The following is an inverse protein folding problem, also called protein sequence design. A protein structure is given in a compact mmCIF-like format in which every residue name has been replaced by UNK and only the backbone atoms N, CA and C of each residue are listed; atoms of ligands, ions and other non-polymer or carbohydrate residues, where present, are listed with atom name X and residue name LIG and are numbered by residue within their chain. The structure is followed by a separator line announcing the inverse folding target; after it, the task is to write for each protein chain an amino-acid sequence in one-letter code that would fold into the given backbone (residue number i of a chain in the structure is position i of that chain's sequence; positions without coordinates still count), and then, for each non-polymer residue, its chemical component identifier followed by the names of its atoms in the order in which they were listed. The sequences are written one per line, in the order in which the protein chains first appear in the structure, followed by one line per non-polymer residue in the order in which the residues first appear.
data_IF_892235799996
#
_entry.id   IF_892235799996
#
_cell.length_a   1.000
_cell.length_b   1.000
_cell.length_c   1.000
_cell.angle_alpha   90.00
_cell.angle_beta   90.00
_cell.angle_gamma   90.00
#
_symmetry.space_group_name_H-M   'P 1'
#
loop_
_entity.id
_entity.type
_entity.pdbx_description
1 polymer ?
#
# COMPACT_ATOMS: atom_id res chain seq x y z
N UNK A 1 -5.08 -22.20 -27.70
CA UNK A 1 -4.73 -21.88 -26.79
C UNK A 1 -5.53 -20.83 -26.69
N UNK A 2 -6.70 -20.34 -25.84
CA UNK A 2 -6.42 -19.13 -25.28
C UNK A 2 -5.63 -19.06 -24.14
N UNK A 3 -4.50 -18.03 -24.21
CA UNK A 3 -3.48 -17.50 -22.71
C UNK A 3 -4.66 -16.56 -22.44
N UNK A 4 -5.67 -17.00 -21.39
CA UNK A 4 -6.30 -15.86 -20.70
C UNK A 4 -5.17 -15.56 -19.54
N UNK A 5 -4.55 -15.14 -19.61
CA UNK A 5 -4.26 -13.52 -19.13
C UNK A 5 -4.41 -13.89 -17.93
N UNK A 6 -4.16 -14.19 -16.54
CA UNK A 6 -4.66 -14.32 -15.38
C UNK A 6 -4.16 -12.97 -14.80
N UNK A 7 -5.01 -11.78 -15.34
CA UNK A 7 -4.50 -10.74 -14.76
C UNK A 7 -4.56 -10.64 -13.44
N UNK A 8 -3.52 -10.37 -12.82
CA UNK A 8 -3.52 -10.60 -10.93
C UNK A 8 -3.86 -9.40 -10.56
N UNK A 9 -5.07 -9.24 -9.80
CA UNK A 9 -5.09 -8.02 -9.88
C UNK A 9 -5.39 -7.97 -8.09
N UNK A 10 -3.87 -7.08 -7.76
CA UNK A 10 -3.52 -6.72 -6.51
C UNK A 10 -4.98 -6.41 -5.80
N UNK A 11 -5.02 -6.44 -4.52
CA UNK A 11 -6.55 -6.08 -3.45
C UNK A 11 -5.19 -5.01 -2.75
N UNK A 12 -5.84 -3.76 -3.05
CA UNK A 12 -5.46 -2.17 -1.63
C UNK A 12 -6.50 -2.78 -0.85
N UNK A 13 -5.43 -2.74 0.28
CA UNK A 13 -6.28 -2.35 1.77
C UNK A 13 -6.25 -1.17 2.17
N UNK A 14 -6.80 -0.90 3.34
CA UNK A 14 -6.16 0.73 3.98
C UNK A 14 -6.28 0.42 5.26
N UNK A 15 -5.08 0.55 5.86
CA UNK A 15 -4.66 0.82 7.14
C UNK A 15 -4.69 2.29 8.07
N UNK A 16 -5.41 2.16 9.33
CA UNK A 16 -5.45 3.74 10.25
C UNK A 16 -4.11 3.21 11.23
N UNK A 17 -2.80 3.89 11.24
CA UNK A 17 -1.80 3.14 12.49
C UNK A 17 -1.49 4.59 13.54
N UNK A 18 -1.60 4.80 14.57
CA UNK A 18 -1.15 5.46 15.55
C UNK A 18 0.15 5.06 15.66
N UNK A 19 0.96 5.92 16.03
CA UNK A 19 2.57 5.69 16.23
C UNK A 19 3.20 7.00 16.58
N UNK A 20 3.72 7.27 17.47
CA UNK A 20 4.46 8.15 18.45
C UNK A 20 3.92 10.28 18.19
N UNK A 21 2.18 9.88 18.32
CA UNK A 21 1.49 10.82 18.42
C UNK A 21 0.91 11.26 17.09
N UNK A 22 1.32 10.56 16.05
CA UNK A 22 1.12 10.93 14.07
C UNK A 22 -0.16 10.10 14.11
N UNK A 23 -1.07 10.06 13.45
CA UNK A 23 -1.80 9.56 12.78
C UNK A 23 -1.53 8.90 11.63
N UNK A 24 -1.51 7.67 10.99
CA UNK A 24 -0.83 7.33 9.70
C UNK A 24 -1.96 6.89 9.00
N UNK A 25 -2.47 6.77 7.42
CA UNK A 25 -3.06 6.51 6.71
C UNK A 25 -2.25 5.53 5.73
N UNK A 26 -1.85 4.34 5.82
CA UNK A 26 -0.94 3.15 4.93
C UNK A 26 -1.95 2.59 4.01
N UNK A 27 -1.18 2.05 3.11
CA UNK A 27 -1.54 1.52 1.95
C UNK A 27 -1.00 0.27 2.23
N UNK A 28 -1.67 -0.71 1.75
CA UNK A 28 -1.26 -2.11 2.08
C UNK A 28 -1.97 -2.61 0.71
N UNK A 29 -0.99 -3.32 -0.30
CA UNK A 29 -0.95 -4.44 -1.12
C UNK A 29 -1.34 -5.73 -0.80
N UNK A 30 -2.06 -6.51 -1.48
CA UNK A 30 -2.35 -8.02 -0.98
C UNK A 30 -2.11 -8.44 -2.32
N UNK A 31 -1.06 -9.41 -2.34
CA UNK A 31 -1.33 -10.89 -3.65
C UNK A 31 -2.04 -11.90 -3.11
N UNK A 32 -2.94 -11.96 -3.56
CA UNK A 32 -3.73 -13.06 -3.57
C UNK A 32 -3.09 -14.58 -4.19
N UNK A 33 -2.03 -14.30 -4.84
CA UNK A 33 -1.93 -15.65 -5.22
C UNK A 33 -0.42 -16.33 -4.59
N UNK A 34 0.27 -14.95 -4.14
CA UNK A 34 1.28 -15.39 -3.16
C UNK A 34 1.06 -15.29 -1.63
N UNK A 35 -0.65 -15.15 -1.32
CA UNK A 35 -0.71 -14.48 0.10
C UNK A 35 -0.21 -13.74 0.75
N UNK A 36 1.05 -12.68 -0.18
CA UNK A 36 1.98 -11.58 0.66
C UNK A 36 1.27 -10.54 0.59
N UNK A 37 2.07 -9.44 1.26
CA UNK A 37 1.73 -8.02 1.32
C UNK A 37 2.83 -7.29 1.60
N UNK A 38 2.65 -5.94 1.15
CA UNK A 38 3.42 -4.64 0.84
C UNK A 38 2.75 -3.14 1.05
N UNK A 39 3.82 -2.66 1.88
CA UNK A 39 3.31 -1.33 2.04
C UNK A 39 3.79 -0.25 0.64
N UNK A 40 2.92 -0.13 0.22
CA UNK A 40 4.03 0.89 -1.17
C UNK A 40 4.16 2.07 -0.31
N UNK A 41 3.15 2.81 0.29
CA UNK A 41 3.16 4.22 0.60
C UNK A 41 2.70 3.96 2.24
N UNK A 42 2.94 5.34 2.81
CA UNK A 42 2.24 5.65 4.24
C UNK A 42 2.26 7.39 3.83
N UNK A 43 1.04 7.73 4.91
CA UNK A 43 0.87 9.12 4.65
C UNK A 43 0.61 9.42 6.10
N UNK A 44 1.81 10.70 6.33
CA UNK A 44 1.54 11.08 8.05
C UNK A 44 -0.46 12.09 8.01
N UNK A 45 -1.42 11.59 8.86
CA UNK A 45 -2.56 12.58 8.38
C UNK A 45 -2.17 13.32 9.76
N UNK A 46 -1.11 14.02 10.71
CA UNK A 46 -0.87 15.00 10.69
C UNK A 46 -0.51 16.30 10.73
N UNK A 47 -0.09 15.78 8.90
CA UNK A 47 0.78 17.17 8.02
C UNK A 47 0.01 17.31 6.84
N UNK A 48 -1.36 16.54 6.52
CA UNK A 48 -2.36 16.50 5.54
C UNK A 48 -3.79 17.12 5.55
N UNK A 49 -3.96 18.25 5.04
CA UNK A 49 -5.54 18.77 5.01
C UNK A 49 -6.79 17.91 4.08
N UNK A 50 -7.58 18.16 4.86
CA UNK A 50 -8.84 17.66 4.62
C UNK A 50 -9.23 17.13 2.85
N UNK A 51 -8.32 18.38 1.98
CA UNK A 51 -8.77 18.34 0.87
C UNK A 51 -7.65 17.59 -0.03
N UNK A 52 -6.53 17.48 0.57
CA UNK A 52 -5.26 16.65 -0.07
C UNK A 52 -5.83 15.03 -0.04
N UNK A 53 -6.83 14.57 0.76
CA UNK A 53 -6.80 13.32 1.29
C UNK A 53 -7.64 12.47 -0.48
N UNK A 54 -8.86 13.28 -0.84
CA UNK A 54 -9.30 12.37 -1.77
C UNK A 54 -8.64 12.28 -3.20
N UNK A 55 -7.98 13.23 -3.46
CA UNK A 55 -7.22 13.26 -4.57
C UNK A 55 -6.18 12.15 -4.45
N UNK A 56 -5.11 12.35 -3.76
CA UNK A 56 -4.60 10.56 -3.20
C UNK A 56 -4.85 9.87 -3.75
N UNK A 57 -6.00 9.16 -2.80
CA UNK A 57 -6.57 7.81 -3.21
C UNK A 57 -7.54 7.72 -4.38
N UNK A 58 -7.78 8.39 -5.15
CA UNK A 58 -8.40 8.13 -6.71
C UNK A 58 -6.70 8.03 -7.44
N UNK A 59 -5.51 9.10 -7.19
CA UNK A 59 -4.51 8.80 -7.71
C UNK A 59 -3.75 8.10 -7.42
N UNK A 60 -3.57 7.20 -6.82
CA UNK A 60 -3.13 5.72 -5.69
C UNK A 60 -3.35 4.63 -6.69
N UNK A 61 -5.52 4.81 -6.68
CA UNK A 61 -5.87 3.49 -7.32
C UNK A 61 -5.33 3.67 -9.07
N UNK A 62 -5.33 4.71 -9.57
CA UNK A 62 -4.88 5.03 -10.80
C UNK A 62 -3.00 4.53 -11.49
N UNK A 63 -2.31 5.05 -10.34
CA UNK A 63 -0.51 5.65 -10.91
C UNK A 63 -0.44 3.77 -10.38
N UNK A 64 -0.38 4.00 -8.61
CA UNK A 64 -0.03 2.71 -7.43
C UNK A 64 0.06 0.93 -8.57
N UNK A 65 -1.29 1.09 -9.17
CA UNK A 65 -1.35 -0.46 -9.71
C UNK A 65 -0.71 -0.41 -10.84
N UNK A 66 -0.44 0.08 -11.75
CA UNK A 66 0.46 0.08 -13.01
C UNK A 66 1.91 0.27 -12.36
N UNK A 67 2.46 0.74 -11.55
CA UNK A 67 3.80 1.51 -11.38
C UNK A 67 4.21 0.61 -10.43
N UNK A 68 3.26 -0.22 -9.59
CA UNK A 68 3.98 -1.34 -8.70
C UNK A 68 3.95 -2.79 -9.29
N UNK A 69 3.23 -2.79 -10.46
CA UNK A 69 3.37 -3.76 -11.58
C UNK A 69 5.55 -3.55 -12.05
N UNK A 70 6.16 -2.28 -11.98
CA UNK A 70 6.83 -2.54 -12.31
C UNK A 70 8.30 -2.20 -11.26
N UNK A 71 7.95 -2.06 -10.22
CA UNK A 71 8.85 -1.61 -8.93
C UNK A 71 9.02 -2.87 -7.98
N UNK A 72 9.76 -2.70 -7.35
CA UNK A 72 10.76 -4.22 -6.63
C UNK A 72 10.24 -3.65 -5.52
N UNK A 73 8.23 -4.57 -4.82
CA UNK A 73 8.21 -4.28 -3.55
C UNK A 73 8.34 -5.04 -2.60
N UNK A 74 9.30 -5.18 -1.13
CA UNK A 74 9.45 -5.81 -0.50
C UNK A 74 8.01 -6.60 -0.13
N UNK A 75 7.74 -7.95 -0.24
CA UNK A 75 6.73 -8.74 0.52
C UNK A 75 7.12 -9.50 1.15
N UNK A 76 6.05 -9.68 2.37
CA UNK A 76 5.93 -9.58 3.74
C UNK A 76 4.77 -11.00 3.63
N UNK A 77 4.96 -11.80 5.06
CA UNK A 77 4.40 -12.48 5.00
C UNK A 77 2.69 -12.16 5.63
N UNK A 78 2.79 -10.71 6.58
CA UNK A 78 1.34 -10.46 6.94
C UNK A 78 1.68 -8.85 6.95
N UNK A 79 0.23 -8.42 6.88
CA UNK A 79 -0.01 -6.48 6.89
C UNK A 79 0.80 -6.22 7.68
N UNK A 80 0.86 -6.40 9.53
CA UNK A 80 1.56 -6.04 10.45
C UNK A 80 2.87 -5.73 10.48
N UNK A 81 3.52 -7.26 9.57
CA UNK A 81 5.39 -7.69 9.31
C UNK A 81 5.29 -6.01 8.48
N UNK A 82 4.37 -6.09 7.16
CA UNK A 82 4.70 -4.96 6.35
C UNK A 82 5.00 -3.71 6.78
N UNK A 83 3.88 -3.28 7.34
CA UNK A 83 3.58 -2.23 8.65
C UNK A 83 4.90 -1.63 9.11
N UNK A 84 5.42 -2.74 9.77
CA UNK A 84 6.30 -2.51 10.99
C UNK A 84 7.68 -2.43 10.08
N UNK A 85 7.72 -2.99 8.86
CA UNK A 85 9.07 -3.19 7.95
C UNK A 85 9.39 -1.91 7.60
N UNK A 86 8.37 -1.26 7.12
CA UNK A 86 8.27 -0.05 6.67
C UNK A 86 8.29 1.39 7.72
N UNK A 87 7.68 1.35 8.95
CA UNK A 87 8.40 1.97 9.48
C UNK A 87 9.55 1.71 9.78
N UNK A 88 10.17 1.14 9.96
CA UNK A 88 11.62 0.89 10.15
C UNK A 88 12.63 1.84 9.44
N UNK A 89 12.24 1.27 8.06
CA UNK A 89 13.29 1.89 7.16
C UNK A 89 12.94 3.42 7.25
N UNK A 90 12.02 3.80 7.87
CA UNK A 90 12.18 5.57 7.64
C UNK A 90 11.99 6.50 8.73
N UNK A 91 12.45 5.52 9.84
CA UNK A 91 12.37 5.67 11.09
C UNK A 91 13.98 6.05 11.89
#
# INVERSE_FOLDING_TARGET
MDSSVIQTKLELRLFFVKRYNNLFKIFVLFNPQTEAYAVPMSINMSEVGDIMNRDLEITLNEIILDELQQTFLDWYDSAECAIECHFLEFG
#
